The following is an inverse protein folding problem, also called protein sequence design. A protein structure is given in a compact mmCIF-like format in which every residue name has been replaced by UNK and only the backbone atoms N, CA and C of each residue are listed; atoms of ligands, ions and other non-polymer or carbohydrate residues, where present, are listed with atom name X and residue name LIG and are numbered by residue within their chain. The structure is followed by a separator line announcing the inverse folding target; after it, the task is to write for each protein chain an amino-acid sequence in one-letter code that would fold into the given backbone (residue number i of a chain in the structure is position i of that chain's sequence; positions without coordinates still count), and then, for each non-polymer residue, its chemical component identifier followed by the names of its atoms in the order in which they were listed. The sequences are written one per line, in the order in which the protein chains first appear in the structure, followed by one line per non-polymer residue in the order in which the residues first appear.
data_IF_095723870353
#
_entry.id   IF_095723870353
#
_cell.length_a   1.000
_cell.length_b   1.000
_cell.length_c   1.000
_cell.angle_alpha   90.00
_cell.angle_beta   90.00
_cell.angle_gamma   90.00
#
_symmetry.space_group_name_H-M   'P 1'
#
loop_
_entity.id
_entity.type
_entity.pdbx_description
1 polymer ?
#
# COMPACT_ATOMS: atom_id res chain seq x y z
N UNK A 1 -22.74 6.82 21.23
CA UNK A 1 -22.43 7.95 20.37
C UNK A 1 -20.69 7.51 19.95
N UNK A 2 -19.86 7.03 21.45
CA UNK A 2 -18.77 6.53 21.12
C UNK A 2 -18.76 5.29 19.61
N UNK A 3 -19.48 4.20 19.33
CA UNK A 3 -20.07 3.36 18.41
C UNK A 3 -19.29 3.91 17.16
N UNK A 4 -20.26 5.20 16.81
CA UNK A 4 -20.59 5.58 15.15
C UNK A 4 -18.65 6.04 15.11
N UNK A 5 -18.21 6.61 15.71
CA UNK A 5 -16.68 6.91 15.74
C UNK A 5 -15.37 6.28 15.43
N UNK A 6 -15.57 5.04 16.14
CA UNK A 6 -15.11 3.40 15.84
C UNK A 6 -15.53 3.35 14.46
N UNK A 7 -16.81 3.23 14.15
CA UNK A 7 -17.21 2.69 13.01
C UNK A 7 -16.84 3.73 11.56
N UNK A 8 -16.41 4.92 11.98
CA UNK A 8 -16.11 5.92 11.14
C UNK A 8 -14.70 5.85 10.50
N UNK A 9 -13.53 5.30 12.11
CA UNK A 9 -12.87 5.09 11.39
C UNK A 9 -12.02 3.81 10.77
N UNK A 10 -12.70 2.49 11.17
CA UNK A 10 -13.06 1.71 11.03
C UNK A 10 -12.81 1.78 9.45
N UNK A 11 -13.73 2.27 8.89
CA UNK A 11 -14.46 2.70 7.23
C UNK A 11 -13.02 3.37 6.42
N UNK A 12 -12.79 4.32 6.95
CA UNK A 12 -11.49 5.29 6.77
C UNK A 12 -10.51 4.13 6.74
N UNK A 13 -9.80 3.47 7.75
CA UNK A 13 -8.94 2.74 7.65
C UNK A 13 -8.87 1.21 6.74
N UNK A 14 -9.94 0.54 6.33
CA UNK A 14 -10.61 -0.46 5.05
C UNK A 14 -9.95 0.95 4.24
N UNK A 15 -10.83 2.29 3.61
CA UNK A 15 -10.63 2.28 2.54
C UNK A 15 -9.27 3.18 1.91
N UNK A 16 -8.17 3.12 3.04
CA UNK A 16 -6.69 3.42 3.13
C UNK A 16 -6.09 2.30 2.81
N UNK A 17 -6.42 1.16 3.53
CA UNK A 17 -5.81 -0.01 3.21
C UNK A 17 -5.99 -1.04 1.81
N UNK A 18 -7.52 -0.84 1.19
CA UNK A 18 -8.33 -1.00 0.02
C UNK A 18 -7.19 -0.80 -1.11
N UNK A 19 -7.18 1.15 -0.91
CA UNK A 19 -6.58 1.49 -1.73
C UNK A 19 -4.83 1.13 -1.91
N UNK A 20 -4.17 1.14 -0.90
CA UNK A 20 -2.75 0.51 -1.00
C UNK A 20 -2.89 -1.02 -1.51
N UNK A 21 -3.60 -2.25 -1.21
CA UNK A 21 -3.97 -3.41 -1.94
C UNK A 21 -4.14 -2.93 -3.35
N UNK A 22 -4.73 -1.61 -4.06
CA UNK A 22 -5.04 -2.15 -5.62
C UNK A 22 -3.67 -1.20 -6.26
N UNK A 23 -3.07 -0.48 -5.41
CA UNK A 23 -2.03 0.32 -5.85
C UNK A 23 -0.63 -0.71 -6.16
N UNK A 24 -0.24 -1.73 -4.90
CA UNK A 24 0.70 -2.67 -4.93
C UNK A 24 0.30 -3.35 -6.17
N UNK A 25 -0.25 -4.17 -6.58
CA UNK A 25 0.24 -4.95 -7.99
C UNK A 25 0.02 -4.05 -9.10
N UNK A 26 -0.76 -2.95 -9.25
CA UNK A 26 -0.02 -2.25 -10.46
C UNK A 26 1.18 -1.65 -10.82
N UNK A 27 1.94 -1.66 -9.14
CA UNK A 27 3.66 -1.06 -8.83
C UNK A 27 4.38 -2.47 -9.70
N UNK A 28 3.92 -3.62 -9.27
CA UNK A 28 4.39 -4.73 -9.89
C UNK A 28 4.54 -5.00 -11.07
N UNK A 29 3.63 -4.89 -11.76
CA UNK A 29 3.54 -4.65 -13.29
C UNK A 29 4.67 -3.63 -13.64
N UNK A 30 4.43 -2.45 -13.39
CA UNK A 30 5.90 -1.73 -14.03
C UNK A 30 7.10 -2.24 -13.57
N UNK A 31 6.96 -2.71 -12.46
CA UNK A 31 8.79 -3.64 -11.81
C UNK A 31 8.49 -5.26 -12.87
N UNK A 32 7.62 -5.57 -13.14
CA UNK A 32 8.05 -6.14 -14.39
C UNK A 32 8.39 -5.65 -15.94
N UNK A 33 7.65 -4.75 -15.94
CA UNK A 33 8.25 -4.05 -17.47
C UNK A 33 9.50 -3.49 -17.67
N UNK A 34 9.62 -2.93 -16.60
CA UNK A 34 11.47 -2.97 -16.05
C UNK A 34 12.13 -3.40 -16.42
N UNK A 35 11.97 -5.11 -16.34
CA UNK A 35 13.17 -5.84 -16.44
C UNK A 35 13.23 -5.91 -17.76
N UNK A 36 12.33 -5.81 -18.37
CA UNK A 36 12.59 -5.77 -20.20
C UNK A 36 13.22 -4.32 -20.75
N UNK A 37 14.07 -3.85 -19.58
CA UNK A 37 14.31 -2.67 -19.87
C UNK A 37 15.78 -3.00 -20.55
N UNK A 38 16.66 -2.30 -21.80
CA UNK A 38 18.10 -2.44 -21.27
C UNK A 38 18.81 -1.74 -20.37
N UNK A 39 20.49 -2.30 -19.77
CA UNK A 39 20.89 -1.09 -19.37
C UNK A 39 21.57 0.07 -19.59
N UNK A 40 21.22 0.84 -18.83
CA UNK A 40 21.47 0.97 -17.09
C UNK A 40 20.02 1.51 -16.91
N UNK A 41 19.27 1.74 -17.63
CA UNK A 41 17.90 1.88 -17.44
C UNK A 41 17.31 1.32 -16.04
N UNK A 42 17.26 -0.38 -16.53
CA UNK A 42 16.67 -1.50 -15.86
C UNK A 42 17.03 -1.42 -14.19
N UNK A 43 18.57 -1.49 -14.11
CA UNK A 43 18.92 -1.21 -12.96
C UNK A 43 18.44 -0.36 -11.35
N UNK A 44 18.33 1.14 -12.14
CA UNK A 44 17.64 2.30 -11.73
C UNK A 44 16.01 2.40 -11.67
N UNK A 45 15.23 1.67 -12.29
CA UNK A 45 13.88 1.52 -12.42
C UNK A 45 13.77 0.90 -11.43
N UNK A 46 14.44 -0.55 -11.42
CA UNK A 46 14.26 -1.81 -10.41
C UNK A 46 14.79 -1.05 -8.88
N UNK A 47 15.46 -0.74 -8.71
CA UNK A 47 15.73 0.05 -7.36
C UNK A 47 14.57 0.83 -6.80
N UNK A 48 14.43 1.81 -7.78
CA UNK A 48 13.28 2.79 -7.19
C UNK A 48 12.14 2.59 -6.94
N UNK A 49 11.29 1.11 -7.76
CA UNK A 49 10.22 0.46 -7.36
C UNK A 49 10.30 -0.73 -6.28
N UNK A 50 11.19 -1.04 -5.77
CA UNK A 50 11.34 -1.85 -4.85
C UNK A 50 11.16 -0.89 -3.79
N UNK A 51 11.49 0.23 -3.46
CA UNK A 51 11.54 1.17 -2.35
C UNK A 51 10.19 1.91 -2.67
N UNK A 52 9.47 2.20 -3.97
CA UNK A 52 7.95 2.61 -3.63
C UNK A 52 7.36 1.29 -3.22
N UNK A 53 7.62 -0.01 -3.53
CA UNK A 53 6.74 -0.55 -2.80
C UNK A 53 7.01 -1.41 -1.14
N UNK A 54 7.86 -0.78 -0.97
CA UNK A 54 8.34 -1.24 -0.13
C UNK A 54 7.31 -0.05 1.35
N UNK A 55 7.62 1.16 0.89
CA UNK A 55 7.14 2.36 1.29
C UNK A 55 5.71 2.42 1.16
N UNK A 56 5.39 2.02 0.14
CA UNK A 56 3.80 1.60 0.07
C UNK A 56 3.50 0.52 1.55
N UNK A 57 4.06 -0.59 0.91
CA UNK A 57 3.86 -1.49 2.29
C UNK A 57 3.77 -1.02 3.75
N UNK A 58 5.00 -0.21 4.16
CA UNK A 58 5.17 0.01 5.30
C UNK A 58 4.90 1.66 5.77
N UNK A 59 4.29 1.93 4.91
CA UNK A 59 3.54 3.51 5.52
C UNK A 59 2.45 3.59 5.18
N UNK A 60 1.76 2.84 4.45
CA UNK A 60 0.39 3.07 4.02
C UNK A 60 -0.28 1.63 4.48
N UNK A 61 -0.38 0.80 4.22
CA UNK A 61 -1.01 -1.02 4.15
C UNK A 61 -0.61 -0.95 5.56
N UNK A 62 0.17 -1.13 6.35
CA UNK A 62 0.73 -1.82 7.37
C UNK A 62 -0.09 -0.76 8.65
N UNK A 63 0.11 0.38 8.97
CA UNK A 63 -1.09 1.16 9.63
C UNK A 63 -2.12 1.04 9.53
N UNK A 64 -2.81 1.43 8.26
CA UNK A 64 -4.09 1.55 7.71
C UNK A 64 -5.16 -0.06 8.31
N UNK A 65 -4.34 -1.17 8.17
CA UNK A 65 -4.59 -2.24 8.08
C UNK A 65 -4.78 -2.58 10.16
N UNK A 66 -3.73 -2.28 10.71
CA UNK A 66 -3.46 -1.91 11.88
C UNK A 66 -5.04 -1.39 12.88
N UNK A 67 -4.72 0.39 11.77
CA UNK A 67 -6.04 1.21 12.37
C UNK A 67 -7.35 0.11 12.43
N UNK A 68 -7.21 -0.45 11.35
CA UNK A 68 -8.81 -0.79 10.58
C UNK A 68 -9.18 -1.84 11.52
N UNK A 69 -8.26 -2.99 11.90
CA UNK A 69 -8.64 -4.55 13.12
C UNK A 69 -8.88 -3.51 14.43
N UNK A 70 -7.72 -2.78 14.36
CA UNK A 70 -7.92 -2.03 16.25
C UNK A 70 -9.28 -1.47 16.34
N UNK A 71 -9.99 -0.99 14.96
CA UNK A 71 -11.43 0.11 15.25
C UNK A 71 -12.67 -1.17 14.72
N UNK A 72 -11.59 -2.36 14.80
CA UNK A 72 -13.50 -3.14 14.61
C UNK A 72 -13.45 -3.86 16.07
N UNK A 73 -12.37 -4.29 16.63
CA UNK A 73 -12.49 -4.86 18.18
C UNK A 73 -12.91 -4.32 19.14
N UNK A 74 -12.63 -2.30 18.95
CA UNK A 74 -13.16 -1.56 20.02
C UNK A 74 -14.46 -1.19 19.59
#
# INVERSE_FOLDING_TARGET
MTYYWFKAFHIVGIVCWFAGMFYLPRLFVYHAEAYEQPEPARSVLKNQYQIMEKRLYSIIMTPAMLLTIAMAVG
#
